data_IF_809967879379
#
_entry.id   IF_809967879379
#
_cell.length_a   1.000
_cell.length_b   1.000
_cell.length_c   1.000
_cell.angle_alpha   90.00
_cell.angle_beta   90.00
_cell.angle_gamma   90.00
#
_symmetry.space_group_name_H-M   'P 1'
#
loop_
_entity.id
_entity.type
_entity.pdbx_description
1 polymer ?
#
# COMPACT_ATOMS: atom_id res chain seq x y z
N UNK A 1 16.56 -4.82 -4.14
CA UNK A 1 17.49 -5.20 -2.75
C UNK A 1 18.66 -4.25 -2.22
N UNK A 2 18.49 -3.47 -0.93
CA UNK A 2 18.80 -3.01 -0.20
C UNK A 2 20.57 -3.36 0.18
N UNK A 3 21.61 -2.27 -0.80
CA UNK A 3 22.71 -3.12 -0.17
C UNK A 3 23.73 -1.66 0.84
N UNK A 4 24.58 -1.95 1.40
CA UNK A 4 25.11 -1.05 2.27
C UNK A 4 25.47 0.37 1.47
N UNK A 5 26.12 0.14 0.03
CA UNK A 5 26.21 1.32 -0.28
C UNK A 5 25.28 2.31 -0.88
N UNK A 6 23.89 1.68 -1.14
CA UNK A 6 22.86 2.21 -1.52
C UNK A 6 22.07 2.97 -0.19
N UNK A 7 21.93 2.27 1.40
CA UNK A 7 21.58 2.72 2.21
C UNK A 7 22.32 3.71 2.77
N UNK A 8 23.17 3.81 2.60
CA UNK A 8 24.33 5.13 3.02
C UNK A 8 24.03 6.26 1.98
N UNK A 9 23.84 6.05 0.50
CA UNK A 9 23.91 7.21 -0.29
C UNK A 9 22.54 7.49 0.07
N UNK A 10 21.63 6.94 0.12
CA UNK A 10 20.01 7.35 0.30
C UNK A 10 19.68 7.74 2.07
N UNK A 11 20.53 7.61 2.74
CA UNK A 11 20.39 8.03 4.02
C UNK A 11 21.36 9.98 4.05
N UNK A 12 22.19 9.65 3.15
CA UNK A 12 22.91 11.07 3.31
C UNK A 12 21.76 11.57 2.60
N UNK A 13 21.19 11.68 1.03
CA UNK A 13 20.11 12.41 0.88
C UNK A 13 18.86 12.32 1.81
N UNK A 14 18.70 12.37 3.05
CA UNK A 14 17.56 12.52 3.99
C UNK A 14 16.72 11.42 3.49
N UNK A 15 16.23 10.27 3.34
CA UNK A 15 15.56 9.14 3.06
C UNK A 15 15.19 8.75 4.31
N UNK A 16 13.90 9.76 5.12
CA UNK A 16 12.99 9.47 6.42
C UNK A 16 12.89 7.75 6.38
N UNK A 17 12.62 6.93 5.41
CA UNK A 17 11.94 5.61 5.45
C UNK A 17 13.21 5.05 6.62
N UNK A 18 14.56 4.77 5.81
CA UNK A 18 15.46 4.38 6.38
C UNK A 18 16.06 4.91 7.26
N UNK A 19 15.79 5.89 7.60
CA UNK A 19 15.96 6.71 8.67
C UNK A 19 15.50 5.90 10.32
N UNK A 20 14.03 6.01 9.61
CA UNK A 20 13.41 5.63 11.18
C UNK A 20 13.69 3.80 10.77
N UNK A 21 13.79 3.39 10.18
CA UNK A 21 13.45 2.33 10.12
C UNK A 21 14.96 1.65 10.92
N UNK A 22 15.93 2.14 10.94
CA UNK A 22 17.33 1.87 11.34
C UNK A 22 17.35 2.35 12.69
N UNK A 23 17.13 3.76 13.37
CA UNK A 23 17.36 4.02 14.34
C UNK A 23 16.10 4.14 15.19
N UNK A 24 14.93 4.00 14.99
CA UNK A 24 13.84 3.88 16.09
C UNK A 24 12.93 2.09 15.97
N UNK A 25 13.75 1.44 15.44
CA UNK A 25 13.26 0.09 15.55
C UNK A 25 14.02 -0.67 16.48
N UNK A 26 13.29 -1.56 17.20
CA UNK A 26 14.65 -2.83 17.61
C UNK A 26 15.27 -3.21 16.58
N UNK A 27 16.66 -3.10 16.75
CA UNK A 27 17.55 -3.80 16.40
C UNK A 27 17.91 -5.47 16.13
N UNK A 28 17.33 -6.28 15.77
CA UNK A 28 17.31 -7.67 15.35
C UNK A 28 19.34 -8.04 15.25
N UNK A 29 19.66 -7.70 14.45
CA UNK A 29 20.95 -7.81 14.19
C UNK A 29 22.00 -6.72 13.56
N UNK A 30 23.15 -6.75 13.83
CA UNK A 30 24.24 -5.81 13.37
C UNK A 30 25.46 -6.28 13.73
N UNK A 31 25.99 -6.23 12.01
CA UNK A 31 27.46 -6.90 11.83
C UNK A 31 28.27 -5.59 12.66
N UNK A 32 28.14 -4.37 11.89
CA UNK A 32 28.91 -3.19 12.68
C UNK A 32 28.45 -1.92 12.68
N UNK A 33 28.91 -0.99 13.19
CA UNK A 33 28.41 0.20 13.25
C UNK A 33 28.35 0.96 12.27
N UNK A 34 29.00 0.95 10.81
CA UNK A 34 28.79 1.87 9.80
C UNK A 34 28.10 2.73 9.24
N UNK A 35 26.81 2.22 10.30
CA UNK A 35 25.24 3.44 9.77
C UNK A 35 25.32 4.24 11.05
N UNK A 36 25.89 4.47 11.97
CA UNK A 36 25.68 5.26 13.50
C UNK A 36 25.83 6.37 13.14
N UNK A 37 27.13 6.53 12.38
CA UNK A 37 26.93 8.30 12.19
C UNK A 37 25.70 9.35 11.29
N UNK A 38 24.96 8.44 10.96
CA UNK A 38 23.66 9.17 9.92
C UNK A 38 22.67 8.50 11.60
N UNK A 39 22.98 8.85 12.32
CA UNK A 39 21.75 8.62 13.60
C UNK A 39 21.55 9.90 14.36
N UNK A 40 22.43 10.58 14.00
CA UNK A 40 22.36 12.21 14.50
C UNK A 40 21.70 13.35 13.56
N UNK A 41 21.48 12.48 12.22
CA UNK A 41 20.64 13.31 11.03
C UNK A 41 18.99 13.89 11.19
N UNK A 42 18.06 14.69 11.55
CA UNK A 42 17.03 14.63 12.20
C UNK A 42 16.12 14.22 11.11
N UNK A 43 15.36 13.80 10.88
CA UNK A 43 14.23 13.77 9.50
C UNK A 43 13.76 14.77 8.85
N UNK A 44 14.03 14.41 7.53
CA UNK A 44 13.87 15.32 6.27
C UNK A 44 12.42 16.34 6.09
N UNK A 45 11.89 16.78 6.94
CA UNK A 45 10.87 17.96 6.56
C UNK A 45 10.79 19.26 5.73
N UNK A 46 10.60 18.62 4.67
CA UNK A 46 10.63 20.05 3.56
C UNK A 46 9.08 19.58 2.52
N UNK A 47 9.16 20.49 2.43
CA UNK A 47 7.69 21.15 1.31
C UNK A 47 7.60 20.16 0.05
N UNK A 48 8.70 20.14 -0.55
CA UNK A 48 9.00 18.71 -1.44
C UNK A 48 8.70 17.57 -1.43
N UNK A 49 9.06 17.31 -0.20
CA UNK A 49 8.68 15.76 -0.08
C UNK A 49 7.06 15.96 0.44
N UNK A 50 6.53 16.42 1.00
CA UNK A 50 4.88 16.97 0.53
C UNK A 50 4.29 17.01 -0.73
N UNK A 51 4.82 17.40 -1.04
CA UNK A 51 4.17 17.44 -2.75
C UNK A 51 4.54 15.95 -3.78
N UNK A 52 5.86 15.33 -3.62
CA UNK A 52 6.11 14.19 -3.84
C UNK A 52 5.33 12.89 -3.21
N UNK A 53 5.17 13.20 -2.13
CA UNK A 53 3.93 12.01 -1.46
C UNK A 53 2.55 12.60 -1.59
N UNK A 54 1.98 13.53 -1.89
CA UNK A 54 0.96 13.47 -2.46
C UNK A 54 0.58 13.28 -3.97
N UNK A 55 1.82 14.01 -4.72
CA UNK A 55 1.70 13.18 -6.01
C UNK A 55 1.29 11.67 -6.34
N UNK A 56 2.26 11.05 -5.78
CA UNK A 56 1.91 9.88 -5.30
C UNK A 56 1.15 9.05 -5.11
N UNK A 57 0.52 10.01 -4.08
CA UNK A 57 -1.01 9.25 -3.44
C UNK A 57 -1.87 9.34 -4.41
N UNK A 58 -2.34 11.00 -4.92
CA UNK A 58 -3.19 11.20 -6.43
C UNK A 58 -2.69 9.93 -7.20
N UNK A 59 -1.99 9.96 -7.74
CA UNK A 59 -1.72 9.33 -8.88
C UNK A 59 -1.54 7.45 -8.48
N UNK A 60 -1.90 7.18 -7.22
CA UNK A 60 -1.96 5.59 -6.98
C UNK A 60 -3.84 5.63 -6.80
N UNK A 61 -4.68 6.46 -6.29
CA UNK A 61 -5.87 6.54 -5.34
C UNK A 61 -6.55 6.92 -7.05
N UNK A 62 -6.32 7.29 -8.09
CA UNK A 62 -6.99 7.73 -9.56
C UNK A 62 -6.48 6.59 -9.97
N UNK A 63 -5.12 5.40 -10.41
CA UNK A 63 -5.00 4.43 -10.48
C UNK A 63 -6.87 3.67 -9.97
N UNK A 64 -6.29 3.45 -8.91
CA UNK A 64 -7.41 2.13 -8.35
C UNK A 64 -9.18 2.93 -8.73
N UNK A 65 -9.28 4.01 -8.47
CA UNK A 65 -11.00 4.50 -9.12
C UNK A 65 -11.25 4.12 -10.30
N UNK A 66 -9.75 4.45 -11.47
CA UNK A 66 -10.42 3.94 -12.63
C UNK A 66 -10.32 2.71 -13.02
N UNK A 67 -9.58 1.67 -12.24
CA UNK A 67 -9.45 0.57 -11.86
C UNK A 67 -11.09 -0.14 -11.56
N UNK A 68 -11.37 0.32 -10.62
CA UNK A 68 -13.16 0.20 -10.01
C UNK A 68 -14.41 0.84 -11.09
N UNK A 69 -14.32 1.75 -11.51
CA UNK A 69 -15.00 2.58 -12.75
C UNK A 69 -15.05 1.54 -13.79
N UNK A 70 -13.69 1.26 -14.68
CA UNK A 70 -14.03 -0.50 -15.37
C UNK A 70 -14.79 -1.58 -15.03
N UNK A 71 -14.91 -1.66 -13.49
CA UNK A 71 -15.76 -3.09 -12.88
C UNK A 71 -17.48 -2.28 -13.23
N UNK A 72 -17.43 -1.55 -12.46
CA UNK A 72 -18.83 -0.17 -12.34
C UNK A 72 -19.77 -0.18 -13.54
N UNK A 73 -18.72 -0.32 -14.95
CA UNK A 73 -19.04 0.23 -15.93
C UNK A 73 -20.71 -0.27 -16.82
N UNK A 74 -21.64 -0.05 -17.27
CA UNK A 74 -22.76 -1.11 -17.72
C UNK A 74 -22.22 -2.18 -18.90
N UNK A 75 -21.32 -1.60 -19.46
CA UNK A 75 -20.75 -3.00 -20.43
C UNK A 75 -19.55 -3.55 -20.18
N UNK A 76 -19.32 -3.71 -19.03
CA UNK A 76 -18.09 -5.02 -17.91
C UNK A 76 -18.73 -6.39 -18.36
N UNK A 77 -19.62 -6.76 -19.19
CA UNK A 77 -19.85 -8.24 -19.38
C UNK A 77 -18.82 -9.57 -19.16
N UNK A 78 -17.50 -9.11 -18.51
CA UNK A 78 -16.26 -9.79 -18.49
C UNK A 78 -16.63 -10.99 -17.68
N UNK A 79 -15.90 -11.97 -17.54
CA UNK A 79 -16.09 -13.40 -16.47
C UNK A 79 -15.51 -12.73 -15.13
N UNK A 80 -15.91 -13.51 -14.42
CA UNK A 80 -15.72 -13.55 -12.47
C UNK A 80 -13.91 -13.04 -12.34
N UNK A 81 -13.20 -14.00 -13.18
CA UNK A 81 -11.59 -14.24 -13.20
C UNK A 81 -11.22 -12.93 -13.39
N UNK A 82 -11.47 -12.39 -14.45
CA UNK A 82 -11.38 -10.79 -15.03
C UNK A 82 -11.64 -9.78 -14.25
N UNK A 83 -12.76 -10.07 -13.37
CA UNK A 83 -13.05 -8.78 -12.27
C UNK A 83 -12.23 -8.74 -11.39
N UNK A 84 -11.52 -10.06 -10.95
CA UNK A 84 -10.77 -10.48 -9.50
C UNK A 84 -10.01 -9.43 -9.67
N UNK A 85 -9.29 -10.07 -10.96
CA UNK A 85 -7.79 -9.04 -11.41
C UNK A 85 -7.92 -8.08 -11.63
N UNK A 86 -8.80 -7.21 -11.99
CA UNK A 86 -9.01 -5.62 -11.68
C UNK A 86 -8.94 -5.16 -10.46
N UNK A 87 -9.68 -6.15 -9.93
CA UNK A 87 -9.48 -6.09 -7.85
C UNK A 87 -8.59 -6.18 -7.32
N UNK A 88 -7.62 -6.72 -7.77
CA UNK A 88 -5.92 -7.35 -6.87
C UNK A 88 -5.61 -5.72 -7.35
N UNK A 89 -4.99 -5.63 -8.86
CA UNK A 89 -4.39 -4.57 -9.03
C UNK A 89 -4.87 -3.27 -8.32
N UNK A 90 -6.17 -2.92 -8.25
CA UNK A 90 -6.87 -2.07 -7.65
C UNK A 90 -6.50 -1.64 -6.18
N UNK A 91 -6.24 -2.78 -5.53
CA UNK A 91 -6.36 -3.07 -4.08
C UNK A 91 -4.77 -2.86 -3.68
N UNK A 92 -3.49 -3.30 -4.69
CA UNK A 92 -2.21 -2.99 -5.24
C UNK A 92 -1.89 -1.75 -4.76
N UNK A 93 -2.35 -0.74 -5.52
CA UNK A 93 -2.28 0.35 -6.05
C UNK A 93 -2.74 1.26 -4.55
N UNK A 94 -4.01 0.95 -4.19
CA UNK A 94 -4.17 1.55 -2.66
C UNK A 94 -3.49 1.51 -1.57
N UNK A 95 -2.89 0.04 -1.29
CA UNK A 95 -1.60 0.02 -0.29
C UNK A 95 -0.96 -0.02 -0.35
N UNK A 96 -0.05 0.13 -2.11
CA UNK A 96 0.71 0.93 -2.29
C UNK A 96 0.83 2.32 -2.02
N UNK A 97 -0.02 3.10 -2.43
CA UNK A 97 -0.62 4.62 -1.60
C UNK A 97 -0.11 4.64 -0.25
N UNK A 98 -1.08 3.68 0.63
CA UNK A 98 -0.77 4.15 1.79
C UNK A 98 0.43 3.54 2.35
N UNK A 99 1.42 2.73 1.97
CA UNK A 99 2.70 2.79 2.38
C UNK A 99 3.52 3.90 2.06
N UNK A 100 3.17 4.41 1.18
CA UNK A 100 3.93 5.56 0.91
C UNK A 100 3.52 6.63 1.61
N UNK A 101 2.33 7.48 2.01
CA UNK A 101 1.70 8.59 2.82
C UNK A 101 2.13 8.35 4.44
N UNK A 102 2.43 6.64 4.49
CA UNK A 102 2.36 6.36 5.84
C UNK A 102 4.25 6.53 6.22
N UNK A 103 4.93 5.87 5.39
CA UNK A 103 6.36 5.04 5.57
C UNK A 103 7.56 6.04 4.44
N UNK A 104 6.95 6.26 3.43
CA UNK A 104 7.56 6.71 2.21
C UNK A 104 8.26 5.73 1.48
N UNK A 105 7.61 4.67 1.79
CA UNK A 105 8.14 3.70 1.15
C UNK A 105 7.86 2.87 -0.13
N UNK A 106 8.59 2.23 -0.96
CA UNK A 106 8.15 1.79 -2.45
C UNK A 106 8.58 0.67 -2.08
N UNK A 107 7.46 -0.71 -2.25
CA UNK A 107 8.05 -2.24 -1.59
C UNK A 107 8.34 -2.52 -3.06
N UNK A 108 9.70 -3.45 -3.29
CA UNK A 108 10.28 -4.15 -4.09
C UNK A 108 9.26 -5.83 -4.16
N UNK A 109 8.62 -6.00 -3.50
CA UNK A 109 7.94 -7.38 -3.78
C UNK A 109 6.00 -6.77 -3.82
N UNK A 110 5.65 -7.09 -4.67
CA UNK A 110 4.22 -6.85 -4.79
C UNK A 110 3.17 -7.54 -5.01
N UNK A 111 3.49 -8.68 -4.46
CA UNK A 111 2.42 -9.82 -3.84
C UNK A 111 1.00 -9.14 -2.56
N UNK A 112 0.05 -9.25 -2.75
CA UNK A 112 -1.19 -8.18 -2.40
C UNK A 112 -1.09 -8.81 -0.81
N UNK A 113 -1.28 -10.28 -0.27
CA UNK A 113 -1.09 -10.71 0.92
C UNK A 113 -0.06 -9.44 1.64
N UNK A 114 1.24 -9.41 0.89
CA UNK A 114 2.82 -8.67 1.58
C UNK A 114 2.19 -7.42 1.98
N UNK A 115 1.64 -6.72 0.91
CA UNK A 115 1.17 -5.41 0.74
C UNK A 115 -0.09 -4.98 1.86
N UNK A 116 -0.84 -5.99 2.20
CA UNK A 116 -1.95 -5.57 2.98
C UNK A 116 -0.94 -6.15 4.25
N UNK A 117 -0.34 -7.00 4.88
CA UNK A 117 0.52 -7.06 6.18
C UNK A 117 1.58 -6.19 6.39
N UNK A 118 1.51 -5.37 5.53
CA UNK A 118 2.56 -4.21 5.51
C UNK A 118 1.51 -3.30 5.92
N UNK A 119 0.17 -2.72 5.42
CA UNK A 119 -0.59 -1.83 5.81
C UNK A 119 -0.91 -1.95 7.30
N UNK A 120 -1.32 -3.66 7.55
CA UNK A 120 -1.57 -3.40 9.08
C UNK A 120 -0.71 -3.57 10.19
N UNK A 121 0.44 -2.63 10.10
CA UNK A 121 1.40 -2.16 10.83
C UNK A 121 1.01 -0.69 11.66
N UNK A 122 0.10 0.12 10.82
CA UNK A 122 -0.58 1.21 11.26
C UNK A 122 -1.77 1.21 10.64
N UNK A 123 -2.59 0.36 10.52
CA UNK A 123 -4.13 0.40 10.16
C UNK A 123 -4.41 -0.78 10.18
N UNK A 124 -5.96 -0.98 11.14
CA UNK A 124 -6.55 -1.97 11.11
C UNK A 124 -7.30 -2.21 9.64
N UNK A 125 -7.71 -1.69 8.72
CA UNK A 125 -8.18 -1.75 7.20
C UNK A 125 -8.20 -3.50 6.87
N UNK A 126 -7.27 -3.63 6.77
CA UNK A 126 -6.58 -5.04 6.47
C UNK A 126 -7.71 -6.35 7.12
N UNK A 127 -7.60 -6.24 8.01
CA UNK A 127 -8.40 -6.84 9.18
C UNK A 127 -9.58 -7.08 9.25
N UNK A 128 -9.96 -5.60 9.57
CA UNK A 128 -11.68 -5.34 9.26
C UNK A 128 -12.42 -6.03 8.30
N UNK A 129 -11.71 -5.16 6.91
CA UNK A 129 -12.21 -5.15 5.64
C UNK A 129 -12.21 -7.35 5.20
N UNK A 130 -10.82 -7.43 5.36
CA UNK A 130 -10.70 -8.87 4.97
C UNK A 130 -10.67 -9.68 5.87
N UNK A 131 -11.55 -10.17 6.94
CA UNK A 131 -11.07 -11.07 8.11
C UNK A 131 -11.34 -12.50 7.62
N UNK A 132 -10.57 -13.03 8.43
CA UNK A 132 -10.38 -14.32 8.31
C UNK A 132 -10.78 -15.21 9.01
N UNK A 133 -11.87 -15.10 9.73
CA UNK A 133 -12.22 -16.25 10.79
C UNK A 133 -13.15 -17.03 10.58
N UNK A 134 -13.60 -17.02 9.56
CA UNK A 134 -14.65 -17.67 8.35
C UNK A 134 -14.24 -17.87 6.88
N UNK A 135 -14.66 -19.59 6.90
CA UNK A 135 -14.41 -19.99 5.84
C UNK A 135 -14.73 -19.22 4.45
N UNK A 136 -16.10 -18.63 4.45
CA UNK A 136 -16.58 -17.56 3.09
C UNK A 136 -15.65 -16.44 3.22
N UNK A 137 -15.15 -15.93 4.57
CA UNK A 137 -13.90 -14.78 4.41
C UNK A 137 -12.57 -15.07 4.02
N UNK A 138 -12.09 -16.16 4.32
CA UNK A 138 -11.11 -16.60 4.24
C UNK A 138 -11.23 -16.93 2.49
N UNK A 139 -11.97 -17.32 1.96
CA UNK A 139 -12.42 -17.67 0.46
C UNK A 139 -11.91 -16.28 -0.30
N UNK A 140 -12.55 -15.09 0.03
CA UNK A 140 -12.78 -14.49 -0.74
C UNK A 140 -11.42 -13.67 -0.72
N UNK A 141 -10.51 -13.53 0.49
CA UNK A 141 -8.84 -12.85 0.80
C UNK A 141 -8.47 -13.67 -0.14
N UNK A 142 -8.04 -15.30 -0.35
CA UNK A 142 -7.80 -15.99 -1.26
C UNK A 142 -7.75 -15.45 -2.51
N UNK A 143 -9.55 -15.43 -2.59
CA UNK A 143 -9.81 -15.03 -4.60
C UNK A 143 -8.56 -13.79 -4.97
N UNK A 144 -9.19 -12.73 -3.91
CA UNK A 144 -8.04 -11.68 -4.44
C UNK A 144 -6.57 -11.94 -4.40
N UNK A 145 -6.32 -12.36 -3.26
CA UNK A 145 -4.88 -12.32 -3.59
C UNK A 145 -3.75 -13.21 -4.46
N UNK A 146 -4.61 -14.29 -4.96
CA UNK A 146 -4.27 -15.30 -6.09
C UNK A 146 -4.49 -15.23 -7.60
N UNK A 147 -5.61 -13.82 -7.24
CA UNK A 147 -6.29 -13.57 -9.09
C UNK A 147 -5.07 -13.23 -9.83
N UNK A 148 -4.05 -13.17 -9.90
CA UNK A 148 -2.92 -13.07 -10.86
C UNK A 148 -2.74 -14.44 -11.25
N UNK A 149 -2.73 -15.54 -10.20
CA UNK A 149 -2.59 -16.72 -10.52
C UNK A 149 -3.75 -17.42 -11.20
N UNK A 150 -4.80 -17.21 -11.06
CA UNK A 150 -6.14 -17.59 -11.05
C UNK A 150 -6.08 -17.43 -12.83
N UNK A 151 -6.08 -16.38 -12.99
CA UNK A 151 -6.38 -15.43 -14.32
C UNK A 151 -5.41 -16.37 -15.39
N UNK A 152 -3.50 -16.76 -14.50
CA UNK A 152 -2.53 -17.32 -15.77
C UNK A 152 -2.66 -18.32 -16.34
N UNK A 153 -3.15 -19.13 -14.97
CA UNK A 153 -3.54 -20.67 -15.56
C UNK A 153 -4.79 -21.42 -15.30
N UNK A 154 -5.68 -20.73 -14.76
CA UNK A 154 -7.24 -21.60 -14.94
C UNK A 154 -7.82 -20.75 -16.23
N UNK A 155 -8.60 -21.92 -16.74
CA UNK A 155 -9.09 -21.60 -18.00
C UNK A 155 -10.80 -21.81 -17.96
N UNK A 156 -11.22 -21.90 -16.19
CA UNK A 156 -12.51 -22.20 -15.99
C UNK A 156 -12.52 -21.15 -15.12
N UNK A 157 -13.45 -20.56 -15.00
CA UNK A 157 -14.31 -20.15 -13.78
C UNK A 157 -14.44 -21.04 -12.89
N UNK A 158 -13.35 -20.91 -11.00
CA UNK A 158 -13.51 -21.62 -9.87
C UNK A 158 -14.96 -20.49 -9.31
N UNK A 159 -15.33 -19.77 -9.30
CA UNK A 159 -15.73 -18.56 -8.80
C UNK A 159 -16.68 -18.12 -9.06
N UNK A 160 -17.93 -18.16 -8.18
CA UNK A 160 -19.54 -17.67 -8.62
C UNK A 160 -19.25 -16.16 -8.99
N UNK A 161 -20.43 -15.43 -10.02
CA UNK A 161 -20.27 -14.17 -9.95
C UNK A 161 -20.93 -13.82 -8.50
N UNK A 162 -21.21 -14.04 -7.75
CA UNK A 162 -22.11 -13.87 -6.54
C UNK A 162 -21.19 -13.92 -5.04
N UNK A 163 -19.68 -14.79 -5.64
CA UNK A 163 -18.81 -14.83 -4.81
C UNK A 163 -17.44 -13.40 -4.77
N UNK A 164 -17.59 -12.94 -6.17
CA UNK A 164 -16.81 -11.90 -6.97
C UNK A 164 -17.74 -10.40 -6.65
N UNK A 165 -19.70 -10.84 -6.57
CA UNK A 165 -19.60 -9.50 -5.89
C UNK A 165 -19.62 -9.29 -4.12
N UNK A 166 -19.24 -10.02 -4.02
CA UNK A 166 -18.91 -9.92 -1.97
C UNK A 166 -17.52 -9.14 -2.36
N UNK A 167 -16.21 -9.91 -3.33
CA UNK A 167 -15.06 -9.29 -2.99
C UNK A 167 -15.16 -7.79 -3.47
N UNK A 168 -16.06 -7.44 -4.42
CA UNK A 168 -16.44 -5.84 -5.25
C UNK A 168 -16.45 -5.13 -4.07
N UNK A 169 -17.84 -5.83 -3.16
CA UNK A 169 -18.02 -4.87 -2.47
C UNK A 169 -17.60 -4.68 -1.01
N UNK A 170 -16.70 -5.47 -0.60
CA UNK A 170 -15.29 -5.23 -0.10
C UNK A 170 -14.07 -4.41 -0.42
N UNK A 171 -13.85 -4.82 -1.59
CA UNK A 171 -13.18 -3.58 -2.31
C UNK A 171 -13.20 -2.43 -2.34
N UNK A 172 -14.47 -1.83 -2.84
CA UNK A 172 -14.96 -0.53 -2.44
C UNK A 172 -14.99 -0.06 -1.52
N UNK A 173 -15.78 -0.90 -0.32
CA UNK A 173 -15.45 -0.09 0.74
C UNK A 173 -13.94 0.11 1.73
N UNK A 174 -12.74 -1.09 1.14
CA UNK A 174 -11.74 -0.63 1.23
C UNK A 174 -11.07 0.71 1.00
N UNK A 175 -11.06 0.85 -0.04
CA UNK A 175 -11.31 2.25 -0.86
C UNK A 175 -11.63 3.02 -0.66
N UNK A 176 -12.65 3.53 -0.14
CA UNK A 176 -13.23 4.66 0.81
C UNK A 176 -12.59 4.55 2.14
N UNK A 177 -12.32 3.98 3.04
CA UNK A 177 -11.82 3.72 4.48
C UNK A 177 -9.73 4.19 4.50
N UNK A 178 -9.75 3.19 3.54
CA UNK A 178 -8.17 3.77 2.74
C UNK A 178 -8.34 5.29 2.60
N UNK A 179 -9.03 5.66 1.48
CA UNK A 179 -9.00 7.23 1.40
C UNK A 179 -9.38 8.24 2.33
N UNK A 180 -9.99 7.68 3.68
CA UNK A 180 -9.96 9.06 4.75
C UNK A 180 -8.97 8.36 5.32
N UNK A 181 -8.01 7.61 5.70
CA UNK A 181 -6.97 7.20 6.72
C UNK A 181 -5.92 8.14 6.05
N UNK A 182 -5.66 7.90 4.66
CA UNK A 182 -4.55 8.30 4.02
C UNK A 182 -4.83 9.97 4.07
N UNK A 183 -5.95 10.22 3.88
CA UNK A 183 -6.09 11.98 3.90
C UNK A 183 -5.80 12.48 4.59
N UNK A 184 -6.84 11.47 6.26
CA UNK A 184 -6.08 12.55 7.78
C UNK A 184 -4.49 12.68 7.99
N UNK A 185 -3.43 11.30 7.41
CA UNK A 185 -2.47 11.18 7.21
C UNK A 185 -1.53 12.26 6.25
N UNK A 186 -2.60 12.75 5.08
CA UNK A 186 -1.41 13.80 4.30
C UNK A 186 -1.47 15.12 5.01
N UNK A 187 -2.81 15.53 5.89
CA UNK A 187 -3.05 16.89 6.19
C UNK A 187 -2.29 17.24 7.21
N UNK A 188 -1.69 15.54 7.92
CA UNK A 188 -0.82 15.93 9.31
C UNK A 188 0.70 15.77 9.01
N UNK A 189 1.07 15.09 7.82
CA UNK A 189 2.34 15.78 6.91
C UNK A 189 2.16 17.01 6.35
N UNK A 190 1.28 17.33 5.76
CA UNK A 190 1.09 18.96 5.86
C UNK A 190 1.60 20.03 6.69
N UNK A 191 0.99 19.45 7.65
CA UNK A 191 1.50 20.89 8.84
C UNK A 191 2.62 20.79 9.01
N UNK A 192 3.49 19.42 9.40
CA UNK A 192 4.93 19.01 9.76
C UNK A 192 5.89 19.53 8.56
N UNK A 193 5.66 19.36 7.31
CA UNK A 193 6.50 19.71 5.70
C UNK A 193 6.10 21.38 5.43
N UNK A 194 4.95 21.87 5.50
CA UNK A 194 4.83 22.98 5.53
C UNK A 194 4.85 24.22 6.29
N UNK A 195 4.53 24.13 7.25
CA UNK A 195 4.36 24.88 8.16
C UNK A 195 5.81 25.37 9.42
N UNK A 196 6.61 24.05 9.29
CA UNK A 196 8.30 24.20 9.79
C UNK A 196 9.48 24.97 9.04
N UNK A 197 8.46 25.05 7.44
CA UNK A 197 9.96 25.37 6.65
C UNK A 197 9.67 26.95 6.76
N UNK A 198 8.69 27.75 7.73
CA UNK A 198 8.57 29.00 8.06
C UNK A 198 9.26 29.60 9.33
N UNK A 199 10.21 29.22 10.02
CA UNK A 199 10.91 29.34 10.41
C UNK A 199 12.44 29.13 10.14
#
# INVERSE_FOLDING_TARGET
MYTLPNAKKRLNFGDNFLSQAIFQTPCIYKHDNSLSKFSNFPLLFHQRVYENVLDTWKARMDRAEYLFSIIDGSEFKEDATSRLSIMHYALEQECMALLYVFWEYKPQHYSLSYLLHLCSHFTELPQTIFPKETYGLHRIYYMLCNAQHIMRFKAQDEFSEGDTDKAYNRCERFYYEAKKVGEEQLEHLKELHCKQSNQ
#
